data_IF_483995143383
#
_entry.id   IF_483995143383
#
_cell.length_a   1.000
_cell.length_b   1.000
_cell.length_c   1.000
_cell.angle_alpha   90.00
_cell.angle_beta   90.00
_cell.angle_gamma   90.00
#
_symmetry.space_group_name_H-M   'P 1'
#
loop_
_entity.id
_entity.type
_entity.pdbx_description
1 polymer ?
#
# COMPACT_ATOMS: atom_id res chain seq x y z
N UNK A 1 -20.20 -13.09 -32.44
CA UNK A 1 -19.87 -14.26 -31.81
C UNK A 1 -19.31 -14.16 -30.46
N UNK A 2 -19.90 -14.02 -29.31
CA UNK A 2 -19.68 -14.54 -27.63
C UNK A 2 -18.46 -15.23 -27.70
N UNK A 3 -16.83 -14.87 -27.57
CA UNK A 3 -15.84 -16.05 -27.21
C UNK A 3 -16.62 -15.92 -25.44
N UNK A 4 -16.28 -17.04 -25.33
CA UNK A 4 -16.76 -17.94 -23.78
C UNK A 4 -15.64 -17.48 -23.11
N UNK A 5 -15.29 -16.88 -22.40
CA UNK A 5 -13.98 -16.63 -21.40
C UNK A 5 -14.27 -17.97 -20.06
N UNK A 6 -13.38 -18.82 -20.82
CA UNK A 6 -13.42 -19.93 -19.99
C UNK A 6 -11.94 -19.62 -18.88
N UNK A 7 -12.46 -19.65 -17.59
CA UNK A 7 -11.11 -19.73 -16.60
C UNK A 7 -10.76 -21.10 -16.00
N UNK A 8 -9.29 -21.55 -16.28
CA UNK A 8 -8.98 -22.48 -15.82
C UNK A 8 -8.14 -22.13 -14.62
N UNK A 9 -8.75 -23.05 -13.32
CA UNK A 9 -8.23 -23.49 -12.13
C UNK A 9 -7.07 -24.59 -11.74
N UNK A 10 -5.81 -24.18 -11.34
CA UNK A 10 -4.61 -25.05 -11.82
C UNK A 10 -4.82 -25.56 -10.31
N UNK A 11 -5.38 -27.16 -10.27
CA UNK A 11 -5.09 -27.47 -8.63
C UNK A 11 -4.38 -28.57 -8.84
N UNK A 12 -3.63 -29.21 -9.39
CA UNK A 12 -2.16 -29.40 -9.13
C UNK A 12 -1.30 -29.19 -10.49
N UNK A 13 0.06 -28.99 -10.19
CA UNK A 13 0.73 -29.00 -11.35
C UNK A 13 0.96 -29.58 -12.50
N UNK A 14 0.32 -28.75 -13.69
CA UNK A 14 -0.01 -29.26 -15.10
C UNK A 14 -1.46 -29.65 -15.09
N UNK A 15 -2.05 -29.88 -14.32
CA UNK A 15 -3.67 -30.13 -14.13
C UNK A 15 -4.50 -29.15 -13.59
N UNK A 16 -5.68 -28.43 -14.67
CA UNK A 16 -6.23 -27.17 -14.56
C UNK A 16 -7.86 -28.11 -14.57
N UNK A 17 -9.10 -27.28 -13.92
CA UNK A 17 -10.49 -27.79 -13.76
C UNK A 17 -10.62 -26.46 -14.68
N UNK A 18 -11.39 -26.66 -15.38
CA UNK A 18 -12.17 -25.59 -16.49
C UNK A 18 -13.50 -25.34 -15.61
N UNK A 19 -13.68 -24.28 -14.95
CA UNK A 19 -14.91 -23.66 -14.67
C UNK A 19 -16.06 -22.60 -16.16
N UNK A 20 -17.26 -22.88 -16.13
CA UNK A 20 -18.31 -22.45 -17.00
C UNK A 20 -18.39 -21.00 -15.88
N UNK A 21 -18.86 -20.07 -17.01
CA UNK A 21 -19.84 -18.59 -16.62
C UNK A 21 -20.90 -18.86 -15.33
N UNK A 22 -21.54 -20.29 -15.99
CA UNK A 22 -22.82 -20.48 -15.48
C UNK A 22 -22.57 -21.15 -14.25
N UNK A 23 -21.51 -21.31 -13.91
CA UNK A 23 -21.07 -21.88 -12.73
C UNK A 23 -20.69 -21.43 -11.53
N UNK A 24 -19.79 -20.25 -12.27
CA UNK A 24 -19.53 -19.68 -11.45
C UNK A 24 -21.03 -18.37 -11.21
N UNK A 25 -21.90 -18.34 -12.07
CA UNK A 25 -22.73 -17.24 -11.15
C UNK A 25 -23.75 -17.95 -10.10
N UNK A 26 -23.99 -19.45 -10.04
CA UNK A 26 -24.58 -20.05 -9.05
C UNK A 26 -23.65 -20.23 -8.05
N UNK A 27 -22.21 -19.68 -8.00
CA UNK A 27 -21.48 -19.39 -6.43
C UNK A 27 -22.30 -18.95 -5.65
N UNK A 28 -22.23 -18.98 -4.53
CA UNK A 28 -22.79 -17.95 -2.85
C UNK A 28 -21.65 -16.67 -3.46
N UNK A 29 -22.80 -15.72 -3.12
CA UNK A 29 -22.22 -14.30 -3.01
C UNK A 29 -22.03 -13.74 -4.61
N UNK A 30 -22.60 -13.97 -5.58
CA UNK A 30 -23.39 -13.68 -7.08
C UNK A 30 -23.91 -12.52 -6.74
N UNK A 31 -24.71 -12.30 -5.65
CA UNK A 31 -25.53 -11.17 -5.16
C UNK A 31 -24.33 -9.33 -5.51
N UNK A 32 -24.73 -8.73 -6.74
CA UNK A 32 -23.74 -7.40 -7.06
C UNK A 32 -23.86 -6.54 -6.10
N UNK A 33 -22.99 -6.01 -5.79
CA UNK A 33 -22.65 -4.92 -4.79
C UNK A 33 -23.01 -4.07 -3.34
N UNK A 34 -23.25 -5.05 -2.86
CA UNK A 34 -23.44 -5.28 -0.90
C UNK A 34 -22.43 -5.20 -0.13
N UNK A 35 -22.28 -3.95 0.31
CA UNK A 35 -21.95 -3.63 1.50
C UNK A 35 -22.12 -4.72 2.83
N UNK A 36 -21.70 -5.67 3.51
CA UNK A 36 -22.49 -5.99 4.85
C UNK A 36 -21.51 -5.77 5.57
N UNK A 37 -21.94 -4.62 6.93
CA UNK A 37 -20.83 -4.58 8.00
C UNK A 37 -21.27 -5.63 9.20
N UNK A 38 -20.43 -6.12 10.18
CA UNK A 38 -20.82 -7.22 10.86
C UNK A 38 -20.16 -6.76 12.11
N UNK A 39 -18.85 -5.92 12.50
CA UNK A 39 -18.34 -5.40 13.34
C UNK A 39 -17.76 -4.25 13.34
N UNK A 40 -17.49 -3.70 14.51
CA UNK A 40 -16.93 -2.15 14.54
C UNK A 40 -15.48 -2.55 15.42
N UNK A 41 -14.45 -2.32 14.85
CA UNK A 41 -12.92 -2.45 15.31
C UNK A 41 -12.21 -1.35 15.08
N UNK A 42 -10.96 -1.49 16.07
CA UNK A 42 -10.07 -0.19 16.42
C UNK A 42 -9.44 -0.31 14.50
N UNK A 43 -8.84 0.68 13.78
CA UNK A 43 -8.04 0.69 12.68
C UNK A 43 -6.55 0.09 13.34
N UNK A 44 -6.22 0.16 13.87
CA UNK A 44 -4.50 -0.38 14.07
C UNK A 44 -4.71 -1.88 14.30
N UNK A 45 -6.03 -2.12 14.60
CA UNK A 45 -5.88 -3.71 14.85
C UNK A 45 -6.23 -4.61 13.30
N UNK A 46 -6.28 -3.70 12.55
CA UNK A 46 -6.27 -4.74 11.05
C UNK A 46 -4.29 -4.00 10.61
N UNK A 47 -4.31 -5.99 10.82
CA UNK A 47 -2.83 -5.19 9.70
C UNK A 47 -2.32 -4.84 9.00
N UNK A 48 -1.87 -3.71 7.90
CA UNK A 48 -1.53 -3.27 6.84
C UNK A 48 -1.29 -4.43 5.69
N UNK A 49 -0.85 -5.23 6.06
CA UNK A 49 -0.35 -6.46 4.75
C UNK A 49 -1.37 -7.30 4.26
N UNK A 50 -2.61 -6.87 4.84
CA UNK A 50 -3.96 -7.87 4.39
C UNK A 50 -4.81 -6.69 3.28
N UNK A 51 -4.36 -5.03 3.29
CA UNK A 51 -5.20 -4.31 2.53
C UNK A 51 -4.55 -4.74 1.40
N UNK A 52 -5.62 -4.22 0.06
CA UNK A 52 -5.78 -4.70 -1.17
C UNK A 52 -5.97 -3.51 -2.29
N UNK A 53 -6.98 -2.90 -2.15
CA UNK A 53 -7.90 -1.88 -2.83
C UNK A 53 -8.43 -1.11 -2.02
N UNK A 54 -8.67 0.38 -2.06
CA UNK A 54 -9.33 1.47 -1.31
C UNK A 54 -10.67 1.87 -2.68
N UNK A 55 -11.79 2.26 -1.97
CA UNK A 55 -12.85 2.75 -2.86
C UNK A 55 -13.66 3.90 -2.23
N UNK A 56 -13.78 4.65 -2.38
CA UNK A 56 -14.56 6.24 -2.00
C UNK A 56 -16.14 5.50 -2.02
N UNK A 57 -16.90 5.44 -1.10
CA UNK A 57 -18.19 5.24 -1.09
C UNK A 57 -19.32 6.57 -1.02
N UNK A 58 -20.01 7.03 -1.50
CA UNK A 58 -21.27 7.85 -1.80
C UNK A 58 -22.31 7.47 -1.48
N UNK A 59 -23.37 7.89 -0.85
CA UNK A 59 -24.62 7.52 -0.61
C UNK A 59 -25.52 7.47 -2.03
N UNK A 60 -26.50 6.68 -1.96
CA UNK A 60 -27.11 6.63 -2.69
C UNK A 60 -28.28 7.46 -2.69
N UNK A 61 -29.27 7.77 -3.67
CA UNK A 61 -30.48 8.82 -3.62
C UNK A 61 -31.26 8.05 -2.32
N UNK A 62 -31.83 9.45 -1.76
CA UNK A 62 -32.49 9.25 -0.27
C UNK A 62 -31.97 8.44 0.57
N UNK A 63 -30.37 8.08 1.12
CA UNK A 63 -29.62 7.13 1.53
C UNK A 63 -28.94 8.25 2.64
N UNK A 64 -29.01 9.34 2.28
CA UNK A 64 -27.78 10.59 2.54
C UNK A 64 -27.59 10.47 4.37
N UNK A 65 -29.22 10.75 4.53
CA UNK A 65 -29.07 10.73 6.09
C UNK A 65 -28.69 9.83 7.12
N UNK A 66 -28.78 8.61 6.75
CA UNK A 66 -27.56 7.36 7.19
C UNK A 66 -26.51 7.30 7.04
N UNK A 67 -26.14 7.31 5.86
CA UNK A 67 -25.27 7.46 5.48
C UNK A 67 -23.88 8.46 6.23
N UNK A 68 -24.74 9.55 6.73
CA UNK A 68 -24.38 10.61 7.19
C UNK A 68 -23.90 10.50 8.39
N UNK A 69 -24.89 10.03 9.30
CA UNK A 69 -25.10 9.32 10.36
C UNK A 69 -23.69 8.17 10.98
N UNK A 70 -23.66 7.35 9.94
CA UNK A 70 -22.66 6.35 10.33
C UNK A 70 -21.24 6.86 10.00
N UNK A 71 -20.91 7.79 8.86
CA UNK A 71 -19.78 8.09 8.64
C UNK A 71 -19.17 9.39 10.40
N UNK A 72 -20.57 10.04 10.65
CA UNK A 72 -20.15 10.60 11.56
C UNK A 72 -19.63 10.34 12.90
N UNK A 73 -20.89 8.96 13.66
CA UNK A 73 -20.44 8.17 14.73
C UNK A 73 -19.17 7.37 14.19
N UNK A 74 -18.89 7.00 13.29
CA UNK A 74 -17.31 6.02 13.13
C UNK A 74 -16.54 7.48 13.40
N UNK A 75 -16.32 8.76 13.08
CA UNK A 75 -15.44 9.75 13.07
C UNK A 75 -15.17 9.90 14.75
N UNK A 76 -16.49 10.04 15.48
CA UNK A 76 -16.14 10.44 16.70
C UNK A 76 -16.10 9.54 17.48
N UNK A 77 -16.14 7.74 17.05
CA UNK A 77 -15.63 6.84 18.47
C UNK A 77 -14.82 6.38 18.10
N UNK A 78 -13.82 7.21 16.80
CA UNK A 78 -12.70 6.19 16.18
C UNK A 78 -12.91 4.86 15.98
N UNK A 79 -13.40 4.59 15.02
CA UNK A 79 -13.88 2.65 15.04
C UNK A 79 -13.85 2.75 13.61
N UNK A 80 -13.46 1.93 12.88
CA UNK A 80 -13.79 1.16 11.59
C UNK A 80 -14.53 -0.19 11.37
N UNK A 81 -15.86 -0.41 10.67
CA UNK A 81 -16.60 -1.59 10.97
C UNK A 81 -16.30 -2.29 9.46
N UNK A 82 -15.87 -3.71 10.11
CA UNK A 82 -15.70 -4.70 9.45
C UNK A 82 -16.84 -5.47 9.19
N UNK A 83 -16.27 -6.17 7.74
CA UNK A 83 -17.58 -7.25 7.29
C UNK A 83 -17.26 -7.79 6.05
N UNK A 84 -18.15 -7.72 5.01
CA UNK A 84 -17.68 -8.28 3.39
C UNK A 84 -18.44 -7.40 2.72
N UNK A 85 -17.68 -7.69 1.64
CA UNK A 85 -18.30 -6.66 -0.03
C UNK A 85 -17.99 -8.18 -1.05
N UNK A 86 -19.42 -7.27 -1.99
CA UNK A 86 -19.36 -8.24 -3.19
C UNK A 86 -19.46 -7.66 -4.56
N UNK A 87 -18.19 -7.53 -5.23
CA UNK A 87 -17.71 -6.81 -6.33
C UNK A 87 -17.68 -7.72 -7.55
N UNK A 88 -18.69 -7.23 -8.33
CA UNK A 88 -18.48 -8.31 -9.25
C UNK A 88 -18.82 -9.60 -9.00
N UNK A 89 -18.51 -10.65 -9.01
CA UNK A 89 -18.30 -12.04 -9.07
C UNK A 89 -17.55 -12.82 -7.84
N UNK A 90 -16.98 -11.53 -6.88
CA UNK A 90 -15.83 -11.84 -5.79
C UNK A 90 -16.28 -11.44 -4.47
N UNK A 91 -16.64 -11.96 -3.44
CA UNK A 91 -16.77 -11.69 -2.05
C UNK A 91 -15.58 -11.40 -1.51
N UNK A 92 -15.57 -10.30 -0.90
CA UNK A 92 -14.18 -10.19 -0.32
C UNK A 92 -14.01 -9.43 1.46
N UNK A 93 -13.38 -10.02 2.31
CA UNK A 93 -13.31 -9.00 3.68
C UNK A 93 -13.08 -7.93 3.23
N UNK A 94 -13.81 -6.89 4.12
CA UNK A 94 -13.64 -5.50 3.96
C UNK A 94 -13.82 -4.38 4.92
N UNK A 95 -12.45 -3.70 4.88
CA UNK A 95 -13.13 -2.52 6.16
C UNK A 95 -13.60 -1.36 5.31
N UNK A 96 -14.46 -0.63 5.85
CA UNK A 96 -15.51 0.35 6.03
C UNK A 96 -14.64 1.53 7.18
N UNK A 97 -14.31 2.82 6.69
CA UNK A 97 -13.80 3.63 7.38
C UNK A 97 -13.82 5.20 7.45
N UNK A 98 -14.44 6.08 7.98
CA UNK A 98 -14.58 7.51 7.91
C UNK A 98 -13.14 8.10 6.86
N UNK A 99 -13.56 8.77 6.44
CA UNK A 99 -12.07 10.35 5.52
C UNK A 99 -12.83 11.33 4.70
N UNK A 100 -12.44 12.13 5.77
CA UNK A 100 -12.91 13.65 5.39
C UNK A 100 -14.85 13.34 4.90
N UNK A 101 -15.52 14.09 3.99
CA UNK A 101 -17.00 13.56 4.03
C UNK A 101 -16.98 12.82 3.31
N UNK A 102 -16.16 11.48 2.94
CA UNK A 102 -16.64 10.50 2.54
C UNK A 102 -16.56 9.10 3.53
N UNK A 103 -16.97 7.89 3.31
CA UNK A 103 -16.82 6.53 3.89
C UNK A 103 -15.75 5.97 2.96
N UNK A 104 -14.30 5.14 3.07
CA UNK A 104 -13.82 4.55 2.59
C UNK A 104 -13.74 3.09 2.90
N UNK A 105 -14.06 2.30 1.89
CA UNK A 105 -14.36 0.94 1.69
C UNK A 105 -12.57 0.25 1.09
N UNK A 106 -11.87 -0.51 2.04
CA UNK A 106 -10.75 -1.41 1.80
C UNK A 106 -10.89 -2.51 1.62
N UNK A 107 -11.20 -3.17 0.61
CA UNK A 107 -10.93 -4.61 0.28
C UNK A 107 -9.77 -5.45 0.86
N UNK A 108 -10.05 -6.68 1.71
CA UNK A 108 -8.74 -7.26 2.46
C UNK A 108 -8.25 -8.92 1.81
N UNK A 109 -6.85 -8.81 1.75
CA UNK A 109 -6.94 -10.17 1.67
C UNK A 109 -7.04 -11.30 2.48
N UNK A 110 -7.27 -12.75 2.16
CA UNK A 110 -7.74 -13.83 2.84
C UNK A 110 -6.50 -13.93 3.79
N UNK A 111 -5.95 -14.89 4.72
CA UNK A 111 -5.51 -14.86 5.45
C UNK A 111 -4.25 -15.99 4.87
N UNK A 112 -4.87 -16.69 4.05
CA UNK A 112 -3.97 -17.55 2.84
C UNK A 112 -3.65 -17.07 1.63
N UNK A 113 -4.26 -15.63 1.40
CA UNK A 113 -3.80 -14.73 0.01
C UNK A 113 -2.57 -13.97 1.05
N UNK A 114 -2.22 -14.15 1.75
CA UNK A 114 -1.31 -13.26 2.31
C UNK A 114 0.00 -14.46 2.24
N UNK A 115 1.61 -14.39 1.91
CA UNK A 115 2.52 -15.30 2.23
C UNK A 115 2.81 -14.79 3.60
N UNK A 116 2.93 -16.05 4.14
CA UNK A 116 3.37 -16.40 5.62
C UNK A 116 5.16 -15.74 5.55
N UNK A 117 4.96 -15.50 6.75
CA UNK A 117 6.84 -14.95 7.29
C UNK A 117 7.53 -16.40 6.81
N UNK A 118 7.54 -17.50 7.82
CA UNK A 118 8.31 -18.97 7.88
C UNK A 118 8.20 -19.22 6.34
N UNK A 119 7.64 -18.69 5.09
CA UNK A 119 7.88 -19.25 3.66
C UNK A 119 9.14 -18.25 3.39
N UNK A 120 9.45 -17.57 4.18
CA UNK A 120 10.72 -16.64 3.33
C UNK A 120 11.91 -17.12 4.16
N UNK A 121 12.73 -17.97 3.16
CA UNK A 121 13.72 -18.84 3.82
C UNK A 121 15.06 -17.57 3.98
N UNK A 122 15.07 -16.73 3.56
CA UNK A 122 16.53 -15.56 3.69
C UNK A 122 16.02 -14.90 5.35
N UNK A 123 14.72 -15.17 5.95
CA UNK A 123 14.80 -14.72 7.13
C UNK A 123 15.47 -15.84 8.45
N UNK A 124 15.28 -17.03 7.98
CA UNK A 124 16.21 -18.10 9.03
C UNK A 124 17.61 -18.37 9.07
N UNK A 125 17.70 -16.57 9.33
CA UNK A 125 19.53 -16.80 10.32
C UNK A 125 19.20 -15.87 11.73
N UNK A 126 20.56 -16.12 12.11
CA UNK A 126 20.47 -15.78 13.52
C UNK A 126 22.08 -15.04 13.59
N UNK A 127 21.96 -13.68 13.91
CA UNK A 127 23.64 -12.79 14.13
C UNK A 127 23.59 -12.13 15.18
N UNK A 128 24.27 -12.08 16.19
CA UNK A 128 24.60 -11.69 17.16
C UNK A 128 24.47 -9.70 17.31
N UNK A 129 23.87 -8.90 17.31
CA UNK A 129 23.91 -7.50 17.53
C UNK A 129 24.87 -7.07 18.22
N UNK A 130 25.96 -6.18 18.64
CA UNK A 130 26.18 -5.44 19.59
C UNK A 130 25.82 -4.20 20.13
N UNK A 131 25.17 -4.26 21.32
CA UNK A 131 24.51 -3.04 21.84
C UNK A 131 25.12 -1.93 21.68
N UNK A 132 26.12 -1.71 21.36
CA UNK A 132 26.97 -0.53 20.83
C UNK A 132 26.30 0.04 19.29
N UNK A 133 26.14 -1.44 18.65
CA UNK A 133 25.95 -0.95 16.85
C UNK A 133 24.49 -0.36 16.90
N UNK A 134 23.91 -1.40 17.89
CA UNK A 134 22.52 -0.77 17.50
C UNK A 134 22.23 0.93 18.60
N UNK A 135 22.65 0.92 19.52
CA UNK A 135 22.20 2.44 19.83
C UNK A 135 22.45 3.49 18.67
N UNK A 136 23.65 3.53 18.11
CA UNK A 136 24.60 4.16 17.17
C UNK A 136 23.49 3.89 16.10
N UNK A 137 22.79 2.99 15.56
CA UNK A 137 21.71 2.85 14.81
C UNK A 137 20.32 3.44 14.94
N UNK A 138 19.93 3.55 16.46
CA UNK A 138 18.99 4.17 16.83
C UNK A 138 19.00 5.54 16.97
N UNK A 139 20.01 6.44 17.19
CA UNK A 139 20.51 7.45 16.54
C UNK A 139 20.26 8.03 15.59
N UNK A 140 20.65 7.07 14.40
CA UNK A 140 20.74 7.71 12.95
C UNK A 140 18.98 7.71 13.06
N UNK A 141 18.15 6.68 13.28
CA UNK A 141 16.67 6.95 12.91
C UNK A 141 16.59 7.61 13.64
N UNK A 142 16.58 8.40 14.78
CA UNK A 142 15.80 9.53 15.77
C UNK A 142 16.37 10.51 14.97
N UNK A 143 17.58 10.68 14.67
CA UNK A 143 18.12 12.06 13.54
C UNK A 143 17.04 11.97 11.88
N UNK A 144 17.00 10.94 11.56
CA UNK A 144 16.36 11.06 9.90
C UNK A 144 14.66 10.87 10.22
N UNK A 145 14.27 10.48 11.65
CA UNK A 145 13.24 10.56 11.75
C UNK A 145 12.31 12.14 11.56
N UNK A 146 11.18 12.04 10.57
CA UNK A 146 10.30 13.50 10.65
C UNK A 146 8.91 13.53 10.03
N UNK A 147 8.52 13.81 9.92
CA UNK A 147 6.37 13.80 9.27
C UNK A 147 6.75 13.15 8.00
N UNK A 148 5.56 12.09 7.88
CA UNK A 148 5.77 11.54 6.63
C UNK A 148 4.47 12.50 5.79
N UNK A 149 5.43 13.19 4.72
CA UNK A 149 4.68 13.93 3.57
C UNK A 149 5.02 13.18 2.03
N UNK A 150 3.68 12.45 1.95
CA UNK A 150 3.95 11.99 0.63
C UNK A 150 4.27 12.73 -0.80
N UNK A 151 3.84 14.14 -0.78
CA UNK A 151 4.55 15.16 -1.75
C UNK A 151 5.93 15.04 -2.15
N UNK A 152 6.88 14.37 -1.08
CA UNK A 152 7.97 14.92 -1.26
C UNK A 152 8.84 13.55 -1.98
N UNK A 153 8.05 12.48 -2.46
CA UNK A 153 8.34 11.27 -3.01
C UNK A 153 7.84 11.99 -4.45
N UNK A 154 9.08 11.79 -5.50
CA UNK A 154 8.28 11.74 -6.86
C UNK A 154 8.82 10.99 -7.63
N UNK A 155 8.10 10.27 -9.00
CA UNK A 155 8.01 10.03 -9.97
C UNK A 155 8.76 10.24 -10.98
N UNK A 156 10.58 9.67 -9.96
CA UNK A 156 11.84 9.92 -11.10
C UNK A 156 11.84 9.35 -12.29
N UNK A 157 11.31 7.61 -12.54
CA UNK A 157 11.03 7.05 -13.57
C UNK A 157 9.63 7.99 -14.26
N UNK A 158 8.56 8.32 -14.32
CA UNK A 158 7.64 9.22 -15.13
C UNK A 158 7.99 10.61 -15.45
N UNK A 159 9.22 11.17 -14.80
CA UNK A 159 9.44 12.23 -15.00
C UNK A 159 10.51 12.15 -16.05
N UNK A 160 11.46 11.49 -16.11
CA UNK A 160 12.20 11.00 -17.01
C UNK A 160 11.91 10.62 -18.76
N UNK A 161 10.67 9.70 -17.61
CA UNK A 161 10.24 9.10 -19.24
C UNK A 161 8.90 10.32 -19.88
N UNK A 162 8.75 11.23 -19.58
CA UNK A 162 7.93 12.66 -19.70
C UNK A 162 9.21 13.70 -20.75
N UNK A 163 10.14 13.44 -19.93
CA UNK A 163 11.56 14.08 -20.27
C UNK A 163 12.13 13.59 -22.28
N UNK A 164 11.99 12.59 -21.84
CA UNK A 164 12.49 11.36 -23.29
C UNK A 164 11.53 11.62 -24.08
N UNK A 165 9.95 11.85 -23.95
CA UNK A 165 9.40 11.65 -24.67
C UNK A 165 9.10 13.33 -25.59
N UNK A 166 9.38 14.15 -24.71
CA UNK A 166 9.69 15.37 -25.03
C UNK A 166 10.06 15.66 -25.86
N UNK A 167 11.91 15.00 -25.74
CA UNK A 167 12.98 14.97 -26.61
C UNK A 167 12.72 14.84 -27.80
N UNK A 168 11.79 13.63 -27.68
CA UNK A 168 11.50 12.84 -29.10
C UNK A 168 10.42 13.42 -30.13
N UNK A 169 9.54 14.16 -29.86
CA UNK A 169 8.66 15.12 -30.36
C UNK A 169 9.35 16.17 -31.05
N UNK A 170 10.38 16.88 -29.81
CA UNK A 170 11.40 17.65 -30.31
C UNK A 170 11.86 17.63 -31.45
N UNK A 171 12.40 16.25 -31.70
CA UNK A 171 13.59 15.59 -32.97
C UNK A 171 15.27 15.36 -32.32
N UNK A 172 14.77 15.82 -30.87
CA UNK A 172 16.42 15.16 -30.57
C UNK A 172 16.80 14.44 -29.95
N UNK A 173 17.92 14.03 -29.78
CA UNK A 173 18.54 12.45 -29.23
C UNK A 173 18.40 12.67 -28.36
N UNK A 174 18.08 11.44 -27.96
CA UNK A 174 18.10 10.60 -26.28
C UNK A 174 19.07 10.05 -26.06
N UNK A 175 19.92 10.53 -25.29
CA UNK A 175 21.36 9.96 -24.54
C UNK A 175 20.77 9.49 -23.37
N UNK A 176 21.57 8.26 -23.33
CA UNK A 176 20.99 7.35 -21.96
C UNK A 176 22.20 7.80 -21.09
N UNK A 177 22.40 8.53 -19.65
CA UNK A 177 23.31 8.43 -18.61
C UNK A 177 24.26 7.09 -18.71
N UNK A 178 25.34 6.98 -18.64
CA UNK A 178 25.94 5.75 -17.95
C UNK A 178 25.24 5.43 -16.87
N UNK A 179 25.67 4.18 -16.52
CA UNK A 179 25.15 3.61 -15.16
C UNK A 179 25.75 4.16 -14.04
N UNK A 180 25.57 4.53 -12.78
CA UNK A 180 26.04 4.74 -11.88
C UNK A 180 27.23 3.86 -11.27
N UNK A 181 28.03 4.18 -10.74
CA UNK A 181 29.23 3.47 -9.89
C UNK A 181 28.52 3.17 -8.50
N UNK A 182 27.76 2.02 -8.20
CA UNK A 182 27.94 1.65 -7.25
C UNK A 182 29.29 1.50 -6.02
N UNK A 183 28.81 2.37 -5.42
CA UNK A 183 30.34 2.94 -4.07
C UNK A 183 29.87 1.62 -2.78
N UNK A 184 30.49 0.81 -3.35
CA UNK A 184 30.54 0.25 -1.63
C UNK A 184 30.83 0.58 -0.60
N UNK A 185 30.08 1.34 -0.15
CA UNK A 185 30.78 1.76 1.66
C UNK A 185 30.50 0.63 2.53
N UNK A 186 32.11 1.28 3.57
CA UNK A 186 31.74 0.02 4.63
C UNK A 186 30.68 1.05 5.08
N UNK A 187 29.33 0.36 5.66
CA UNK A 187 28.34 0.37 6.12
C UNK A 187 28.27 1.44 7.40
N UNK A 188 29.19 1.43 8.55
CA UNK A 188 29.84 2.14 9.31
C UNK A 188 30.62 3.31 9.13
N UNK A 189 31.09 3.95 8.04
CA UNK A 189 31.64 4.92 7.20
C UNK A 189 30.67 5.83 6.43
N UNK A 190 29.72 5.11 5.99
CA UNK A 190 28.31 5.34 5.16
C UNK A 190 27.36 6.13 6.63
N UNK A 191 26.92 5.30 7.53
CA UNK A 191 26.63 5.97 8.61
C UNK A 191 26.67 7.32 9.49
N UNK A 192 27.93 7.05 9.13
CA UNK A 192 28.64 8.40 10.08
C UNK A 192 28.85 9.45 9.55
N UNK A 193 29.13 9.42 8.20
CA UNK A 193 28.65 10.52 7.16
C UNK A 193 27.31 10.72 6.93
N UNK A 194 26.53 9.87 6.87
CA UNK A 194 24.87 10.43 7.24
C UNK A 194 24.59 11.10 8.17
N UNK A 195 25.04 10.73 9.47
CA UNK A 195 24.71 11.60 10.90
C UNK A 195 25.43 13.23 10.56
N UNK A 196 26.86 13.38 10.21
CA UNK A 196 27.27 14.72 9.83
C UNK A 196 26.76 15.47 8.77
N UNK A 197 25.87 14.87 7.69
CA UNK A 197 25.27 15.39 6.93
C UNK A 197 23.91 16.15 7.28
N UNK A 198 23.16 15.09 7.82
CA UNK A 198 22.06 15.65 9.20
C UNK A 198 21.71 16.50 9.60
N UNK A 199 23.00 16.37 10.59
CA UNK A 199 23.29 17.69 11.30
C UNK A 199 23.16 18.69 11.04
N UNK A 200 24.25 18.74 9.56
CA UNK A 200 24.82 19.74 8.98
C UNK A 200 23.63 20.75 8.16
N UNK A 201 22.66 19.36 7.47
CA UNK A 201 21.88 19.99 6.82
C UNK A 201 20.05 21.17 7.93
N UNK A 202 20.28 19.98 8.79
CA UNK A 202 19.06 20.87 10.17
C UNK A 202 19.79 21.83 10.33
N UNK A 203 21.27 22.14 10.63
CA UNK A 203 21.41 23.42 11.40
C UNK A 203 21.85 25.05 10.14
N UNK A 204 21.73 24.47 9.21
CA UNK A 204 21.50 25.24 7.75
C UNK A 204 19.88 25.96 7.40
N UNK A 205 18.57 24.81 8.06
CA UNK A 205 17.46 25.08 7.84
C UNK A 205 17.01 26.22 8.83
N UNK A 206 17.81 25.54 10.23
CA UNK A 206 17.81 26.68 11.69
C UNK A 206 18.26 27.95 11.51
N UNK A 207 19.08 28.28 10.71
CA UNK A 207 19.31 29.38 10.38
C UNK A 207 18.92 30.02 9.59
N UNK A 208 18.69 29.75 8.46
CA UNK A 208 17.58 30.23 7.48
C UNK A 208 15.90 30.80 8.25
N UNK A 209 15.75 29.73 9.24
CA UNK A 209 13.95 30.37 9.50
C UNK A 209 14.38 31.40 11.04
N UNK A 210 15.52 32.04 11.08
CA UNK A 210 15.64 32.55 12.43
C UNK A 210 16.33 34.27 11.33
N UNK A 211 16.22 34.19 10.51
CA UNK A 211 16.70 35.49 9.40
C UNK A 211 15.17 35.82 9.23
#
# INVERSE_FOLDING_TARGET
GHDELVRGYEYEKGRYVVLTESELENLPGAEARTVTLLDFVEPNEVNPLYYSKNYYLAPAEGGERVYELLRLSMEKTKKAAAGRVAIRTKQSPALVWPFGRTLVLSTLHYPDEVRAVEAVPELHYNVEIHENELKMAESLIANLTGPFELAKYRDEYREALINVIGKKIAGEEVVTPPPRAEKVVDLMEALKQSIELAKKERGAKRREAGA
#
